data_IF_911980630838
#
_entry.id   IF_911980630838
#
_cell.length_a   1.000
_cell.length_b   1.000
_cell.length_c   1.000
_cell.angle_alpha   90.00
_cell.angle_beta   90.00
_cell.angle_gamma   90.00
#
_symmetry.space_group_name_H-M   'P 1'
#
loop_
_entity.id
_entity.type
_entity.pdbx_description
1 polymer ?
#
# COMPACT_ATOMS: atom_id res chain seq x y z
N UNK A 1 -10.49 17.52 -4.83
CA UNK A 1 -9.27 16.00 -4.98
C UNK A 1 -7.99 16.36 -3.91
N UNK A 2 -7.57 16.94 -3.63
CA UNK A 2 -6.24 17.58 -2.82
C UNK A 2 -7.09 17.00 -1.52
N UNK A 3 -7.88 17.09 -0.84
CA UNK A 3 -7.96 16.75 0.75
C UNK A 3 -8.81 15.14 0.45
N UNK A 4 -8.79 14.57 -0.53
CA UNK A 4 -9.04 13.46 -0.55
C UNK A 4 -7.40 12.66 -0.70
N UNK A 5 -6.82 13.24 -1.50
CA UNK A 5 -5.22 12.51 -1.30
C UNK A 5 -4.70 12.79 -0.03
N UNK A 6 -4.79 13.83 0.74
CA UNK A 6 -3.98 14.34 1.74
C UNK A 6 -4.44 13.37 2.73
N UNK A 7 -6.21 12.61 3.06
CA UNK A 7 -6.69 11.80 3.69
C UNK A 7 -6.11 10.41 3.88
N UNK A 8 -5.93 10.07 2.48
CA UNK A 8 -5.61 9.11 2.22
C UNK A 8 -4.06 8.62 2.76
N UNK A 9 -3.43 9.37 2.24
CA UNK A 9 -1.70 9.50 2.66
C UNK A 9 -1.60 9.46 4.44
N UNK A 10 -2.38 9.96 4.80
CA UNK A 10 -2.63 10.03 6.22
C UNK A 10 -2.94 9.00 6.86
N UNK A 11 -4.22 8.08 6.16
CA UNK A 11 -4.23 6.85 6.69
C UNK A 11 -3.38 5.44 6.47
N UNK A 12 -2.88 6.08 5.14
CA UNK A 12 -1.16 5.06 4.93
C UNK A 12 -0.01 4.87 6.01
N UNK A 13 0.38 6.06 6.61
CA UNK A 13 1.25 6.04 7.72
C UNK A 13 0.63 5.26 9.00
N UNK A 14 -0.55 5.24 9.38
CA UNK A 14 -0.35 4.62 10.34
C UNK A 14 -1.72 3.71 10.37
N UNK A 15 -1.41 2.38 10.42
CA UNK A 15 -2.59 1.42 10.57
C UNK A 15 -3.36 1.42 11.25
N UNK A 16 -4.68 1.36 11.11
CA UNK A 16 -6.00 1.80 12.03
C UNK A 16 -6.99 1.07 11.51
N UNK A 17 -7.91 1.18 12.06
CA UNK A 17 -9.76 0.88 11.78
C UNK A 17 -9.77 1.42 10.45
N UNK A 18 -9.89 2.69 10.70
CA UNK A 18 -10.23 3.87 9.34
C UNK A 18 -9.00 3.34 7.94
N UNK A 19 -8.11 2.68 7.98
CA UNK A 19 -7.53 2.69 6.88
C UNK A 19 -8.66 1.54 5.63
N UNK A 20 -9.41 0.48 6.96
CA UNK A 20 -10.24 0.18 5.65
C UNK A 20 -11.30 0.79 4.86
N UNK A 21 -11.23 2.07 5.14
CA UNK A 21 -12.47 3.05 4.17
C UNK A 21 -11.57 3.65 2.93
N UNK A 22 -9.91 3.20 2.98
CA UNK A 22 -9.16 2.76 1.58
C UNK A 22 -10.31 2.29 0.55
N UNK A 23 -10.21 1.00 1.30
CA UNK A 23 -11.17 0.43 0.05
C UNK A 23 -12.17 1.24 -0.73
N UNK A 24 -12.43 2.34 -0.43
CA UNK A 24 -13.54 3.13 -1.14
C UNK A 24 -12.53 4.18 -1.75
N UNK A 25 -11.94 4.39 -1.62
CA UNK A 25 -10.98 5.80 -1.93
C UNK A 25 -11.13 5.65 -4.26
N UNK A 26 -11.36 7.11 -3.86
CA UNK A 26 -11.73 7.35 -5.49
C UNK A 26 -10.03 7.00 -6.15
N UNK A 27 -10.16 6.93 -7.82
CA UNK A 27 -9.72 6.31 -8.31
C UNK A 27 -8.47 7.36 -8.19
N UNK A 28 -8.59 8.87 -8.69
CA UNK A 28 -7.62 9.66 -8.50
C UNK A 28 -6.56 10.12 -7.17
N UNK A 29 -7.15 9.88 -5.97
CA UNK A 29 -6.54 9.53 -4.99
C UNK A 29 -5.43 8.77 -4.86
N UNK A 30 -5.35 7.32 -4.73
CA UNK A 30 -4.04 6.50 -5.48
C UNK A 30 -3.47 6.62 -6.44
N UNK A 31 -4.14 7.04 -7.45
CA UNK A 31 -2.72 7.23 -8.42
C UNK A 31 -2.12 8.51 -8.42
N UNK A 32 -2.99 9.39 -8.14
CA UNK A 32 -1.77 10.63 -7.22
C UNK A 32 -0.73 10.05 -6.17
N UNK A 33 -1.30 9.32 -5.38
CA UNK A 33 -0.18 8.73 -4.07
C UNK A 33 0.48 7.71 -4.96
N UNK A 34 0.70 7.03 -6.30
CA UNK A 34 1.53 6.14 -6.77
C UNK A 34 2.32 6.83 -7.63
N UNK A 35 2.23 8.20 -8.10
CA UNK A 35 2.61 8.59 -9.19
C UNK A 35 3.79 9.08 -8.22
N UNK A 36 3.42 9.99 -7.27
CA UNK A 36 4.13 10.60 -6.40
C UNK A 36 4.88 10.20 -5.47
N UNK A 37 4.56 9.08 -5.23
CA UNK A 37 5.68 7.71 -4.54
C UNK A 37 6.62 7.57 -5.44
N UNK A 38 6.76 7.29 -6.96
CA UNK A 38 7.27 7.08 -7.62
C UNK A 38 8.57 8.06 -7.89
N UNK A 39 8.31 9.56 -8.23
CA UNK A 39 9.10 10.98 -7.99
C UNK A 39 9.76 10.83 -7.07
N UNK A 40 9.09 10.69 -5.74
CA UNK A 40 9.93 10.87 -4.25
C UNK A 40 10.70 9.75 -4.60
N UNK A 41 10.76 8.61 -5.05
CA UNK A 41 11.65 7.60 -4.86
C UNK A 41 12.62 7.88 -6.25
N UNK A 42 12.18 8.19 -6.63
CA UNK A 42 13.18 8.11 -7.77
C UNK A 42 13.93 9.64 -7.56
N UNK A 43 13.96 10.48 -6.58
CA UNK A 43 14.35 11.75 -6.32
C UNK A 43 15.74 10.90 -5.43
N UNK A 44 15.02 10.28 -4.66
CA UNK A 44 15.93 9.72 -3.30
C UNK A 44 17.12 8.84 -3.95
N UNK A 45 16.74 7.60 -4.96
CA UNK A 45 17.89 6.78 -5.35
C UNK A 45 18.62 8.03 -6.24
N UNK A 46 18.24 9.00 -7.05
CA UNK A 46 19.21 10.09 -7.59
C UNK A 46 19.96 10.73 -6.89
N UNK A 47 19.45 10.81 -5.59
CA UNK A 47 20.65 11.60 -4.69
C UNK A 47 21.32 10.77 -3.69
N UNK A 48 21.12 9.30 -3.85
CA UNK A 48 21.98 7.97 -3.08
C UNK A 48 23.16 7.73 -4.50
N UNK A 49 22.84 7.21 -5.05
CA UNK A 49 23.78 6.50 -6.34
C UNK A 49 24.20 7.69 -7.19
N UNK A 50 24.15 9.22 -6.48
CA UNK A 50 25.25 9.80 -7.57
C UNK A 50 24.59 9.91 -8.82
N UNK A 51 24.21 9.59 -9.92
CA UNK A 51 24.26 9.39 -10.86
C UNK A 51 25.09 11.00 -11.71
N UNK A 52 26.34 10.62 -12.29
CA UNK A 52 26.81 11.78 -12.99
C UNK A 52 25.87 12.03 -14.63
N UNK A 53 24.73 11.56 -14.88
CA UNK A 53 23.69 11.13 -15.54
C UNK A 53 22.82 12.26 -15.77
N UNK A 54 22.46 12.60 -17.00
CA UNK A 54 21.52 13.78 -17.26
C UNK A 54 20.67 13.40 -16.62
N UNK A 55 19.87 14.17 -15.73
CA UNK A 55 18.95 14.52 -14.55
C UNK A 55 17.12 14.00 -15.19
N UNK A 56 17.19 15.01 -16.34
CA UNK A 56 15.88 14.85 -16.74
C UNK A 56 15.44 13.74 -17.39
N UNK A 57 16.80 13.18 -17.97
CA UNK A 57 16.32 11.47 -18.67
C UNK A 57 16.17 10.53 -17.57
N UNK A 58 17.26 10.39 -16.40
CA UNK A 58 16.86 9.66 -15.47
C UNK A 58 15.49 9.74 -14.46
N UNK A 59 15.07 10.40 -14.35
CA UNK A 59 13.70 11.16 -13.75
C UNK A 59 12.83 10.17 -14.57
N UNK A 60 12.78 10.49 -16.07
CA UNK A 60 11.64 9.83 -16.80
C UNK A 60 12.25 8.29 -16.73
N UNK A 61 13.40 7.82 -17.54
CA UNK A 61 13.18 6.33 -17.25
C UNK A 61 13.23 5.62 -16.44
N UNK A 62 13.66 6.26 -15.05
CA UNK A 62 13.73 5.31 -13.70
C UNK A 62 12.72 5.26 -13.21
N UNK A 63 11.99 6.84 -13.38
CA UNK A 63 10.72 7.04 -12.88
C UNK A 63 9.67 5.86 -13.18
N UNK A 64 10.16 5.62 -14.46
CA UNK A 64 8.91 4.78 -15.58
C UNK A 64 9.40 3.72 -14.70
N UNK A 65 10.21 3.19 -14.57
CA UNK A 65 10.76 1.57 -14.38
C UNK A 65 9.84 1.57 -12.50
N UNK A 66 10.53 2.11 -11.55
CA UNK A 66 9.94 2.44 -10.16
C UNK A 66 8.45 2.21 -10.37
N UNK A 67 7.65 3.34 -11.00
CA UNK A 67 6.27 3.17 -11.13
C UNK A 67 5.95 1.75 -11.27
N UNK A 68 6.25 0.92 -12.61
CA UNK A 68 5.89 -0.26 -12.85
C UNK A 68 6.26 -1.44 -12.13
N UNK A 69 7.46 -1.21 -11.33
CA UNK A 69 7.81 -2.24 -10.48
C UNK A 69 7.02 -2.19 -8.86
N UNK A 70 6.78 -1.11 -8.60
CA UNK A 70 5.67 -0.06 -7.93
C UNK A 70 4.72 -1.05 -8.23
N UNK A 71 3.91 -0.96 -8.92
CA UNK A 71 2.58 -1.52 -9.49
C UNK A 71 2.12 -2.64 -9.26
N UNK A 72 3.59 -3.35 -10.13
CA UNK A 72 3.46 -4.98 -9.79
C UNK A 72 3.25 -5.51 -8.79
N UNK A 73 4.43 -4.74 -7.47
CA UNK A 73 3.86 -4.80 -5.80
C UNK A 73 2.69 -4.82 -5.71
N UNK A 74 2.30 -3.52 -5.93
CA UNK A 74 0.47 -3.41 -5.68
C UNK A 74 -0.23 -4.01 -5.91
N UNK A 75 0.05 -4.85 -7.24
CA UNK A 75 -0.99 -5.97 -7.90
C UNK A 75 -0.74 -6.83 -6.97
N UNK A 76 0.33 -7.54 -6.49
CA UNK A 76 0.64 -8.80 -5.76
C UNK A 76 0.07 -8.37 -4.39
N UNK A 77 0.31 -7.22 -3.86
CA UNK A 77 -0.43 -6.89 -2.53
C UNK A 77 -1.91 -6.96 -2.15
N UNK A 78 -2.42 -6.72 -3.51
CA UNK A 78 -3.60 -6.63 -3.95
C UNK A 78 -4.27 -7.92 -3.36
N UNK A 79 -3.43 -9.05 -5.02
CA UNK A 79 -3.77 -10.04 -4.73
C UNK A 79 -4.17 -11.26 -3.22
N UNK A 80 -2.59 -10.80 -2.25
CA UNK A 80 -2.90 -11.39 -1.13
C UNK A 80 -3.67 -10.69 -0.21
N UNK A 81 -3.91 -9.33 -0.29
CA UNK A 81 -5.31 -8.71 0.41
C UNK A 81 -6.35 -9.60 0.47
N UNK A 82 -6.82 -10.08 -1.08
CA UNK A 82 -8.00 -10.61 -1.39
C UNK A 82 -7.88 -12.38 -1.08
N UNK A 83 -6.81 -12.81 -0.91
CA UNK A 83 -6.55 -13.94 0.10
C UNK A 83 -6.45 -14.21 1.29
N UNK A 84 -6.35 -13.06 1.86
CA UNK A 84 -6.54 -13.11 3.25
C UNK A 84 -7.83 -12.86 3.68
N UNK A 85 -8.60 -11.94 3.07
CA UNK A 85 -10.19 -11.33 3.54
C UNK A 85 -11.13 -12.17 2.96
N UNK A 86 -10.44 -13.43 1.94
CA UNK A 86 -11.27 -14.50 1.43
C UNK A 86 -11.12 -15.88 2.61
N UNK A 87 -10.02 -15.80 2.97
CA UNK A 87 -9.66 -16.60 4.45
C UNK A 87 -10.41 -16.02 5.69
N UNK A 88 -10.43 -15.51 6.05
CA UNK A 88 -10.70 -14.35 6.79
C UNK A 88 -12.39 -14.26 7.29
N UNK A 89 -13.31 -13.85 6.45
CA UNK A 89 -14.55 -13.28 5.93
C UNK A 89 -15.19 -14.39 4.98
N UNK A 90 -14.50 -15.17 4.44
CA UNK A 90 -15.02 -16.56 4.00
C UNK A 90 -15.46 -15.56 2.78
N UNK A 91 -15.55 -14.43 1.95
CA UNK A 91 -15.74 -13.70 1.18
C UNK A 91 -14.87 -13.07 1.01
N UNK A 92 -14.10 -13.17 -0.69
CA UNK A 92 -13.04 -12.26 -1.20
C UNK A 92 -13.51 -10.59 -1.04
N UNK A 93 -12.24 -10.11 -1.24
CA UNK A 93 -12.74 -8.31 -1.92
C UNK A 93 -12.93 -8.37 -3.00
N UNK A 94 -13.54 -7.51 -3.59
CA UNK A 94 -13.08 -7.43 -4.57
C UNK A 94 -12.44 -6.61 -5.32
N UNK A 95 -11.12 -6.92 -6.53
CA UNK A 95 -10.01 -6.29 -6.69
C UNK A 95 -10.16 -4.84 -6.69
N UNK A 96 -11.55 -4.26 -7.35
CA UNK A 96 -11.47 -2.53 -7.03
C UNK A 96 -11.04 -1.98 -5.60
N UNK A 97 -11.57 -2.73 -4.79
CA UNK A 97 -11.73 -2.48 -3.34
C UNK A 97 -10.23 -2.94 -2.50
N UNK A 98 -9.67 -4.27 -2.63
CA UNK A 98 -8.44 -4.42 -2.77
C UNK A 98 -7.18 -3.66 -3.06
N UNK A 99 -7.16 -2.77 -4.34
CA UNK A 99 -6.15 -2.03 -5.07
C UNK A 99 -6.33 -0.76 -3.92
N UNK A 100 -6.93 0.06 -3.87
CA UNK A 100 -6.97 1.02 -3.45
C UNK A 100 -6.01 0.89 -1.94
N UNK A 101 -6.71 -0.05 -1.23
CA UNK A 101 -6.25 -0.40 -0.02
C UNK A 101 -4.81 -1.01 -0.01
N UNK A 102 -4.53 -1.62 -0.77
CA UNK A 102 -3.08 -2.26 -0.97
C UNK A 102 -1.93 -1.15 -1.53
N UNK A 103 -2.35 -0.26 -2.54
CA UNK A 103 -1.61 1.12 -2.52
C UNK A 103 -1.49 2.09 -1.21
N UNK A 104 -2.45 2.14 -0.51
CA UNK A 104 -1.95 2.73 0.77
C UNK A 104 -1.51 2.27 1.65
N UNK A 105 -1.37 0.44 1.68
CA UNK A 105 -0.34 -0.26 2.81
C UNK A 105 1.20 -0.31 2.33
N UNK A 106 0.79 -0.24 1.34
CA UNK A 106 2.12 -0.38 0.62
C UNK A 106 3.19 0.78 0.38
N UNK A 107 2.92 2.24 0.40
CA UNK A 107 3.60 3.35 0.06
C UNK A 107 4.80 3.39 1.09
N UNK A 108 4.47 3.30 2.45
CA UNK A 108 5.35 3.73 3.47
C UNK A 108 5.99 2.73 4.04
N UNK A 109 5.76 1.12 4.09
CA UNK A 109 6.78 0.04 3.85
C UNK A 109 7.50 -0.30 2.77
N UNK A 110 6.96 0.59 1.68
CA UNK A 110 7.96 0.14 0.44
C UNK A 110 8.69 1.30 0.27
N UNK A 111 8.91 2.76 0.91
CA UNK A 111 9.65 3.93 0.94
C UNK A 111 11.24 3.10 2.11
N UNK A 112 10.56 2.91 3.00
CA UNK A 112 11.32 2.62 4.11
C UNK A 112 12.50 1.23 3.36
N UNK A 113 11.64 0.49 2.82
CA UNK A 113 12.30 -0.78 2.66
C UNK A 113 13.48 -0.17 1.07
N UNK A 114 12.73 0.77 0.40
CA UNK A 114 14.23 1.04 -0.17
C UNK A 114 15.58 1.87 0.09
N UNK A 115 14.82 2.77 1.20
CA UNK A 115 15.97 3.47 2.17
C UNK A 115 16.96 2.47 2.65
N UNK A 116 16.13 1.33 3.04
CA UNK A 116 17.04 0.59 4.21
C UNK A 116 18.04 -0.49 3.21
N UNK A 117 17.59 -0.80 1.59
CA UNK A 117 17.94 -1.36 1.02
C UNK A 117 19.51 -0.46 0.44
N UNK A 118 19.73 0.74 0.37
CA UNK A 118 20.79 1.88 0.38
C UNK A 118 21.27 1.51 1.48
N UNK A 119 20.82 1.62 2.81
CA UNK A 119 22.08 1.26 3.90
C UNK A 119 22.35 -0.08 3.60
N UNK A 120 21.96 -1.25 3.21
CA UNK A 120 22.30 -2.47 3.08
C UNK A 120 21.51 -3.47 2.61
N UNK A 121 22.08 -4.05 1.92
CA UNK A 121 21.31 -5.38 0.92
C UNK A 121 20.55 -6.13 2.02
N UNK A 122 21.29 -6.49 2.81
CA UNK A 122 20.91 -7.16 4.08
C UNK A 122 19.49 -7.26 4.35
N UNK A 123 18.97 -5.83 4.50
CA UNK A 123 17.81 -5.59 4.94
C UNK A 123 16.94 -5.59 3.90
N UNK A 124 16.43 -6.21 3.13
CA UNK A 124 15.83 -6.46 2.19
C UNK A 124 14.44 -6.99 2.80
N UNK A 125 15.08 -8.24 3.23
CA UNK A 125 13.49 -9.05 4.06
C UNK A 125 12.93 -8.50 4.87
N UNK A 126 13.71 -7.12 5.90
CA UNK A 126 13.27 -6.69 7.08
C UNK A 126 11.93 -5.79 6.33
N UNK A 127 12.50 -5.06 5.02
CA UNK A 127 11.41 -4.33 4.43
C UNK A 127 9.94 -5.27 4.28
N UNK A 128 10.35 -6.44 3.69
CA UNK A 128 9.61 -7.36 3.16
C UNK A 128 8.44 -7.94 4.22
N UNK A 129 9.17 -8.35 5.09
CA UNK A 129 8.54 -8.22 6.45
C UNK A 129 7.66 -7.02 6.72
N UNK A 130 8.18 -6.24 6.57
CA UNK A 130 7.35 -4.76 7.08
C UNK A 130 5.99 -4.90 6.26
N UNK A 131 6.10 -4.93 4.97
CA UNK A 131 4.98 -4.75 3.90
C UNK A 131 3.74 -5.73 4.33
N UNK A 132 4.12 -6.83 4.33
CA UNK A 132 3.54 -7.84 5.02
C UNK A 132 2.91 -7.59 6.25
N UNK A 133 3.80 -7.35 7.23
CA UNK A 133 3.24 -6.76 8.45
C UNK A 133 2.05 -5.72 8.33
N UNK A 134 2.16 -4.39 7.90
CA UNK A 134 1.30 -3.38 7.21
C UNK A 134 0.22 -3.84 6.13
N UNK A 135 0.19 -4.83 5.39
CA UNK A 135 -0.88 -5.13 4.86
C UNK A 135 -2.03 -5.79 5.83
N UNK A 136 -1.42 -6.66 6.98
CA UNK A 136 -2.47 -7.86 7.44
C UNK A 136 -2.37 -7.31 8.63
N UNK A 137 -2.17 -6.70 9.61
CA UNK A 137 -2.52 -6.03 10.72
C UNK A 137 -3.75 -5.04 11.12
N UNK A 138 -4.06 -4.13 10.19
CA UNK A 138 -4.92 -3.55 9.67
C UNK A 138 -6.62 -4.38 9.45
N UNK A 139 -6.15 -5.47 8.61
CA UNK A 139 -7.41 -6.40 8.44
C UNK A 139 -7.47 -7.80 9.35
N UNK A 140 -6.46 -7.61 10.54
CA UNK A 140 -6.64 -8.74 11.63
C UNK A 140 -7.93 -7.97 12.89
N UNK A 141 -7.64 -6.50 12.92
CA UNK A 141 -7.93 -5.57 14.30
C UNK A 141 -10.35 -5.68 13.54
N UNK A 142 -10.67 -6.14 12.63
CA UNK A 142 -11.97 -6.04 12.57
C UNK A 142 -12.47 -7.60 13.63
N UNK A 143 -13.71 -7.42 14.00
CA UNK A 143 -14.18 -8.69 14.36
C UNK A 143 -14.67 -9.70 13.23
N UNK A 144 -14.49 -10.42 12.93
CA UNK A 144 -14.86 -11.47 12.02
C UNK A 144 -16.22 -11.95 12.10
N UNK A 145 -17.29 -11.02 11.77
CA UNK A 145 -18.68 -11.15 11.97
C UNK A 145 -19.01 -11.45 13.66
N UNK A 146 -19.85 -10.06 13.79
CA UNK A 146 -20.80 -10.41 15.26
C UNK A 146 -21.86 -11.35 14.81
N UNK A 147 -21.35 -12.77 15.42
CA UNK A 147 -22.62 -13.79 15.11
C UNK A 147 -23.92 -13.13 15.59
N UNK A 148 -24.80 -13.32 14.56
CA UNK A 148 -26.43 -12.72 14.87
C UNK A 148 -26.42 -13.11 16.39
N UNK A 149 -26.74 -12.35 17.07
CA UNK A 149 -27.65 -12.32 18.28
C UNK A 149 -29.21 -12.66 17.69
N UNK A 150 -29.27 -14.06 17.67
CA UNK A 150 -30.75 -14.40 17.68
C UNK A 150 -31.19 -13.64 18.86
N UNK A 151 -32.36 -12.52 17.90
CA UNK A 151 -33.43 -12.23 18.41
C UNK A 151 -34.21 -13.39 19.21
N UNK A 152 -34.48 -13.58 20.50
CA UNK A 152 -35.62 -14.82 20.67
C UNK A 152 -36.65 -13.93 20.15
N UNK A 153 -37.71 -15.00 20.07
CA UNK A 153 -38.92 -14.47 19.20
C UNK A 153 -40.07 -14.40 20.54
N UNK A 154 -40.50 -13.47 20.21
CA UNK A 154 -42.01 -13.52 21.18
C UNK A 154 -43.05 -14.47 21.02
N UNK A 155 -43.45 -15.66 22.12
CA UNK A 155 -44.26 -15.94 22.16
C UNK A 155 -45.67 -15.11 22.12
#
# INVERSE_FOLDING_TARGET
MLKSTTTFIRHSLIPTKQALRLRLAPLHAYMIASIGFAVLVTIVDYIMLQPDFFAPMWLFLHGFAVFFFYMITVALAALYVQLITRVRQRKAWPYRQAWPYAVAMTIVPMFILIVLFHLSPAFLYVGIGLIILYLTVPLTVIPAKKKHATKPKPD
#
